data_IF_439284536986
#
_entry.id   IF_439284536986
#
_cell.length_a   1.000
_cell.length_b   1.000
_cell.length_c   1.000
_cell.angle_alpha   90.00
_cell.angle_beta   90.00
_cell.angle_gamma   90.00
#
_symmetry.space_group_name_H-M   'P 1'
#
loop_
_entity.id
_entity.type
_entity.pdbx_description
1 polymer ?
#
# COMPACT_ATOMS: atom_id res chain seq x y z
N UNK A 1 0.93 16.29 34.82
CA UNK A 1 1.31 15.12 34.02
C UNK A 1 1.89 15.54 32.76
N UNK A 2 3.05 15.55 32.63
CA UNK A 2 3.79 15.69 31.48
C UNK A 2 3.35 15.38 30.45
N UNK A 3 3.64 15.67 29.61
CA UNK A 3 3.02 15.04 27.81
C UNK A 3 4.16 13.97 27.72
N UNK A 4 3.84 12.72 27.70
CA UNK A 4 4.71 12.00 27.39
C UNK A 4 5.56 12.06 26.06
N UNK A 5 6.70 11.96 26.27
CA UNK A 5 7.43 11.85 25.14
C UNK A 5 6.56 10.57 24.39
N UNK A 6 6.18 10.80 22.91
CA UNK A 6 5.64 10.03 22.40
C UNK A 6 7.24 8.89 21.67
N UNK A 7 7.32 7.92 22.60
CA UNK A 7 8.79 7.37 22.40
C UNK A 7 8.49 7.02 20.55
N UNK A 8 9.62 7.72 19.95
CA UNK A 8 9.82 7.16 18.41
C UNK A 8 9.88 5.72 18.03
N UNK A 9 9.54 4.87 16.91
CA UNK A 9 9.61 3.70 16.52
C UNK A 9 11.43 3.40 16.95
N UNK A 10 11.93 3.02 17.29
CA UNK A 10 13.28 2.34 16.86
C UNK A 10 13.59 1.95 15.74
N UNK A 11 12.55 1.55 14.68
CA UNK A 11 12.71 1.61 13.43
C UNK A 11 12.57 2.41 12.87
N UNK A 12 13.81 3.16 12.06
CA UNK A 12 14.46 4.10 11.17
C UNK A 12 13.38 4.78 10.01
N UNK A 13 12.43 3.88 9.25
CA UNK A 13 11.40 3.52 8.19
C UNK A 13 10.01 3.95 8.98
N UNK A 14 10.13 3.76 9.91
CA UNK A 14 8.91 3.07 10.54
C UNK A 14 7.76 4.87 10.90
N UNK A 15 6.92 4.94 10.46
CA UNK A 15 6.38 6.36 10.27
C UNK A 15 5.00 6.05 11.60
N UNK A 16 5.16 5.38 12.70
CA UNK A 16 4.22 5.01 13.28
C UNK A 16 5.04 5.23 15.04
N UNK A 17 4.30 5.75 15.86
CA UNK A 17 4.57 6.49 17.11
C UNK A 17 4.06 5.68 18.46
N UNK A 18 5.00 5.40 19.05
CA UNK A 18 4.74 4.66 20.18
C UNK A 18 4.73 2.99 20.13
N UNK A 19 4.44 2.01 21.39
CA UNK A 19 4.16 0.59 20.85
C UNK A 19 3.52 0.10 19.56
N UNK A 20 4.06 -0.80 18.67
CA UNK A 20 3.48 -1.14 17.70
C UNK A 20 4.08 -2.78 17.58
N UNK A 21 3.26 -3.75 17.12
CA UNK A 21 4.12 -4.71 16.37
C UNK A 21 4.19 -5.09 14.80
N UNK A 22 2.98 -4.13 14.32
CA UNK A 22 3.57 -3.83 12.85
C UNK A 22 4.42 -2.61 12.47
N UNK A 23 5.53 -2.91 11.80
CA UNK A 23 5.74 -1.44 11.50
C UNK A 23 5.53 -0.91 9.84
N UNK A 24 5.12 0.18 9.52
CA UNK A 24 4.48 0.70 8.41
C UNK A 24 5.35 2.42 8.08
N UNK A 25 5.76 1.93 6.87
CA UNK A 25 5.88 3.03 5.95
C UNK A 25 5.04 3.40 4.61
N UNK A 26 4.39 4.60 4.99
CA UNK A 26 3.50 4.91 3.76
C UNK A 26 4.52 5.39 2.60
N UNK A 27 3.80 4.75 0.97
CA UNK A 27 4.63 5.25 0.60
C UNK A 27 3.88 6.15 -0.71
N UNK A 28 2.37 6.28 -0.33
CA UNK A 28 1.68 7.10 -1.14
C UNK A 28 0.32 6.61 -1.49
N UNK A 29 -0.54 7.05 -2.12
CA UNK A 29 -1.68 6.96 -1.93
C UNK A 29 -2.45 7.29 -3.92
N UNK A 30 -3.46 6.50 -3.86
CA UNK A 30 -3.48 5.94 -5.85
C UNK A 30 -4.90 6.50 -5.72
N UNK A 31 -5.97 7.81 -6.48
CA UNK A 31 -7.06 8.35 -6.26
C UNK A 31 -7.73 7.24 -7.55
N UNK A 32 -9.00 6.47 -7.66
CA UNK A 32 -9.28 5.62 -7.67
C UNK A 32 -10.86 6.46 -8.15
N UNK A 33 -11.42 5.82 -9.26
CA UNK A 33 -13.29 6.11 -9.26
C UNK A 33 -13.40 7.81 -9.43
N UNK A 34 -12.10 8.37 -10.43
CA UNK A 34 -12.63 9.75 -10.51
C UNK A 34 -12.12 10.13 -8.88
N UNK A 35 -11.78 9.85 -7.85
CA UNK A 35 -11.44 10.34 -6.68
C UNK A 35 -12.31 9.68 -5.05
N UNK A 36 -13.31 9.13 -5.76
CA UNK A 36 -14.55 8.57 -4.74
C UNK A 36 -13.90 7.71 -3.58
N UNK A 37 -12.74 7.35 -4.04
CA UNK A 37 -11.74 6.13 -2.99
C UNK A 37 -10.50 6.57 -3.41
N UNK A 38 -9.76 6.40 -2.61
CA UNK A 38 -8.15 6.14 -2.47
C UNK A 38 -7.56 4.73 -2.20
N UNK A 39 -6.97 4.25 -2.92
CA UNK A 39 -6.27 3.44 -2.37
C UNK A 39 -4.55 3.76 -1.66
N UNK A 40 -3.89 3.62 -0.33
CA UNK A 40 -3.22 3.79 0.19
C UNK A 40 -2.44 3.07 0.32
N UNK A 41 -0.79 2.92 0.33
CA UNK A 41 0.21 2.21 -0.31
C UNK A 41 1.22 1.84 1.13
N UNK A 42 1.74 0.56 1.83
CA UNK A 42 2.62 1.14 2.62
C UNK A 42 3.48 -0.01 2.76
N UNK A 43 4.97 -0.12 2.56
CA UNK A 43 5.38 -0.75 3.17
C UNK A 43 4.97 -1.28 4.51
N UNK A 44 5.41 -2.82 4.97
CA UNK A 44 4.96 -3.26 6.57
C UNK A 44 6.07 -4.49 6.54
N UNK A 45 6.52 -4.08 8.43
CA UNK A 45 6.78 -5.03 8.84
C UNK A 45 6.62 -5.75 10.03
N UNK A 46 5.91 -6.78 10.17
CA UNK A 46 6.05 -7.20 11.47
C UNK A 46 7.07 -8.03 12.31
N UNK A 47 7.05 -8.06 13.52
CA UNK A 47 8.24 -8.11 14.02
C UNK A 47 8.52 -9.79 13.72
N UNK A 48 8.03 -10.67 13.37
CA UNK A 48 8.50 -11.92 13.34
C UNK A 48 8.20 -12.22 11.93
N UNK A 49 8.15 -11.38 10.79
CA UNK A 49 7.90 -11.65 9.66
C UNK A 49 8.89 -10.98 8.50
N UNK A 50 8.91 -11.68 7.29
CA UNK A 50 9.64 -10.30 6.41
C UNK A 50 8.76 -9.23 5.90
N UNK A 51 9.21 -8.24 5.53
CA UNK A 51 9.26 -7.20 4.75
C UNK A 51 7.75 -7.61 3.70
N UNK A 52 6.50 -6.88 3.66
CA UNK A 52 5.27 -6.49 2.48
C UNK A 52 4.83 -5.44 2.02
N UNK A 53 3.81 -5.46 1.75
CA UNK A 53 2.90 -4.71 0.65
C UNK A 53 1.49 -4.72 1.87
N UNK A 54 1.53 -3.54 1.97
CA UNK A 54 -0.41 -3.26 2.74
C UNK A 54 -0.86 -2.31 1.76
N UNK A 55 -1.94 -2.56 1.16
CA UNK A 55 -2.61 -2.10 0.37
C UNK A 55 -4.27 -1.81 1.06
N UNK A 56 -4.57 -0.64 1.24
CA UNK A 56 -5.74 0.20 2.07
C UNK A 56 -6.66 0.73 1.21
N UNK A 57 -8.03 0.53 1.01
CA UNK A 57 -8.84 1.34 0.18
C UNK A 57 -9.53 1.97 1.13
N UNK A 58 -9.77 3.17 0.87
CA UNK A 58 -10.29 4.01 1.69
C UNK A 58 -11.29 4.59 0.69
N UNK A 59 -13.23 4.37 1.23
CA UNK A 59 -13.74 4.89 0.47
C UNK A 59 -14.20 5.95 0.96
N UNK A 60 -15.09 6.83 0.65
CA UNK A 60 -16.00 8.61 0.89
C UNK A 60 -16.72 8.13 1.93
N UNK A 61 -17.55 6.90 1.51
CA UNK A 61 -18.76 6.36 2.40
C UNK A 61 -18.56 4.71 2.59
N UNK A 62 -18.69 4.03 3.26
CA UNK A 62 -18.50 2.92 4.00
C UNK A 62 -17.25 2.22 4.88
N UNK A 63 -17.17 0.90 4.53
CA UNK A 63 -15.67 0.34 5.50
C UNK A 63 -14.54 0.43 4.50
N UNK A 64 -13.34 0.72 5.38
CA UNK A 64 -12.06 0.97 4.47
C UNK A 64 -11.51 -0.95 4.41
N UNK A 65 -10.86 -1.43 3.12
CA UNK A 65 -10.28 -2.48 3.26
C UNK A 65 -8.98 -2.77 3.40
N UNK A 66 -8.52 -3.84 4.02
CA UNK A 66 -7.10 -3.96 4.18
C UNK A 66 -6.74 -4.84 3.43
N UNK A 67 -5.68 -5.27 2.96
CA UNK A 67 -4.63 -6.36 1.90
C UNK A 67 -3.52 -6.52 2.41
N UNK A 68 -2.75 -7.44 2.53
CA UNK A 68 -1.79 -7.40 2.76
C UNK A 68 -0.61 -8.71 1.93
N UNK A 69 0.27 -8.67 1.20
CA UNK A 69 0.74 -9.30 0.53
C UNK A 69 2.27 -9.28 1.02
N UNK A 70 2.74 -10.72 0.85
CA UNK A 70 4.00 -11.04 1.13
C UNK A 70 4.89 -9.96 -0.18
N UNK A 71 6.17 -9.70 0.33
CA UNK A 71 7.27 -9.41 -1.22
C UNK A 71 6.93 -10.27 -2.31
N UNK A 72 6.61 -11.63 -2.16
CA UNK A 72 6.58 -12.59 -3.22
C UNK A 72 4.99 -12.27 -4.24
N UNK A 73 4.36 -12.33 -3.39
CA UNK A 73 2.64 -12.07 -4.29
C UNK A 73 2.76 -10.35 -4.19
N UNK A 74 3.30 -9.46 -3.64
CA UNK A 74 3.63 -8.04 -3.99
C UNK A 74 4.45 -8.25 -5.49
N UNK A 75 5.32 -9.18 -5.87
CA UNK A 75 6.19 -8.98 -7.40
C UNK A 75 5.36 -9.53 -8.04
N UNK A 76 4.57 -10.49 -7.90
CA UNK A 76 3.79 -11.20 -8.92
C UNK A 76 2.53 -10.49 -9.34
N UNK A 77 1.76 -9.71 -8.34
CA UNK A 77 0.90 -8.67 -8.75
C UNK A 77 1.10 -7.60 -9.68
N UNK A 78 2.76 -6.88 -9.28
CA UNK A 78 3.70 -6.01 -9.99
C UNK A 78 3.26 -6.28 -12.09
N UNK A 79 3.43 -7.70 -12.16
CA UNK A 79 4.03 -8.59 -12.99
C UNK A 79 2.56 -8.68 -13.82
N UNK A 80 1.51 -8.68 -13.28
CA UNK A 80 0.42 -9.59 -13.70
C UNK A 80 -0.13 -8.13 -13.77
N UNK A 81 -0.23 -6.98 -12.86
CA UNK A 81 -0.43 -5.45 -13.73
C UNK A 81 -0.03 -5.14 -14.50
N UNK A 82 1.28 -5.18 -14.85
CA UNK A 82 2.16 -4.49 -15.77
C UNK A 82 1.92 -5.14 -17.32
N UNK A 83 2.21 -6.77 -17.18
CA UNK A 83 1.84 -7.39 -18.59
C UNK A 83 -0.28 -7.09 -18.98
N UNK A 84 -1.06 -6.85 -17.65
CA UNK A 84 -2.20 -6.18 -18.10
C UNK A 84 -2.33 -4.59 -18.85
N UNK A 85 -1.96 -4.27 -18.38
CA UNK A 85 -1.58 -2.54 -19.05
C UNK A 85 -1.15 -2.49 -20.70
N UNK A 86 0.03 -3.82 -20.46
CA UNK A 86 0.93 -3.98 -22.20
C UNK A 86 -0.16 -4.38 -23.02
N UNK A 87 -1.08 -5.11 -22.65
CA UNK A 87 -2.68 -5.50 -23.46
C UNK A 87 -3.40 -4.50 -23.28
N UNK A 88 -3.72 -4.14 -22.77
CA UNK A 88 -4.19 -2.68 -23.16
C UNK A 88 -4.02 -2.10 -23.79
N UNK A 89 -2.64 -1.22 -23.98
CA UNK A 89 -2.15 -0.41 -24.98
C UNK A 89 -1.97 -1.25 -26.46
N UNK A 90 -1.18 -2.22 -26.62
CA UNK A 90 -1.46 -3.09 -27.65
C UNK A 90 -2.51 -2.83 -28.23
N UNK A 91 -4.09 -3.42 -27.81
CA UNK A 91 -5.54 -3.34 -28.25
C UNK A 91 -5.91 -2.16 -28.56
N UNK A 92 -5.57 -0.92 -28.20
CA UNK A 92 -5.94 0.64 -28.17
C UNK A 92 -5.41 0.71 -29.18
N UNK A 93 -3.49 0.49 -29.24
CA UNK A 93 -3.34 1.06 -30.72
C UNK A 93 -3.58 0.24 -31.54
N UNK A 94 -4.59 -0.76 -31.98
CA UNK A 94 -5.10 -1.86 -32.97
C UNK A 94 -6.00 -0.98 -33.62
N UNK A 95 -6.68 -0.26 -32.62
CA UNK A 95 -8.40 0.00 -33.02
C UNK A 95 -8.34 1.63 -33.14
N UNK A 96 -7.00 2.62 -33.21
CA UNK A 96 -6.22 3.71 -33.81
C UNK A 96 -5.82 3.39 -35.46
N UNK A 97 -5.82 2.48 -36.34
CA UNK A 97 -5.84 2.25 -37.39
C UNK A 97 -6.71 1.56 -38.53
#
# INVERSE_FOLDING_TARGET
>A
MTAGERENCSVKWCDEAGAHTVHRHYLGSIPADSGRWVLGVNVVRPHSSTTGVELTTVPRHGRSTVVRLGTREAELLHEAIREAVDRIHRRAGRDDL
#
